data_IF_647249835447
#
_entry.id   IF_647249835447
#
_cell.length_a   1.000
_cell.length_b   1.000
_cell.length_c   1.000
_cell.angle_alpha   90.00
_cell.angle_beta   90.00
_cell.angle_gamma   90.00
#
_symmetry.space_group_name_H-M   'P 1'
#
loop_
_entity.id
_entity.type
_entity.pdbx_description
1 polymer ?
#
# COMPACT_ATOMS: atom_id res chain seq x y z
N UNK A 1 1.92 -14.02 -0.22
CA UNK A 1 1.10 -13.55 -0.82
C UNK A 1 0.88 -12.80 -1.98
N UNK A 2 0.27 -12.79 -2.94
CA UNK A 2 -0.09 -12.23 -4.17
C UNK A 2 -0.86 -10.80 -3.96
N UNK A 3 -0.26 -9.77 -4.07
CA UNK A 3 -1.27 -8.53 -4.11
C UNK A 3 -0.55 -7.76 -5.38
N UNK A 4 -1.81 -6.48 -5.24
CA UNK A 4 -1.15 -5.14 -6.52
C UNK A 4 -2.28 -6.14 -8.22
N UNK A 5 -2.17 -4.73 -8.62
CA UNK A 5 -3.06 -5.16 -10.31
C UNK A 5 -1.69 -5.40 -11.33
N UNK A 6 -2.18 -6.54 -12.03
CA UNK A 6 -1.03 -6.77 -13.26
C UNK A 6 -1.55 -6.41 -14.31
N UNK A 7 -1.70 -5.42 -15.09
CA UNK A 7 -2.34 -5.19 -16.51
C UNK A 7 -1.40 -6.37 -17.17
N UNK A 8 -0.69 -7.14 -17.23
CA UNK A 8 0.02 -7.94 -18.10
C UNK A 8 0.32 -8.97 -17.19
N UNK A 9 0.04 -10.36 -17.84
CA UNK A 9 0.00 -11.84 -17.58
C UNK A 9 1.46 -12.13 -17.19
N UNK A 10 1.70 -12.54 -15.78
CA UNK A 10 2.96 -13.10 -15.44
C UNK A 10 3.19 -14.55 -15.54
N UNK A 11 3.99 -14.65 -15.88
CA UNK A 11 4.60 -16.13 -16.33
C UNK A 11 4.81 -17.00 -14.70
N UNK A 12 4.79 -17.80 -14.25
CA UNK A 12 5.21 -18.70 -12.70
C UNK A 12 5.57 -19.66 -13.56
N UNK A 13 7.06 -19.97 -12.43
CA UNK A 13 7.59 -21.16 -12.78
C UNK A 13 6.87 -22.44 -12.25
N UNK A 14 6.04 -23.28 -13.13
CA UNK A 14 5.22 -24.69 -12.02
C UNK A 14 6.19 -25.72 -11.09
N UNK A 15 7.12 -26.18 -11.98
CA UNK A 15 8.20 -26.73 -11.76
C UNK A 15 8.96 -26.89 -10.52
N UNK A 16 9.13 -25.07 -9.67
CA UNK A 16 9.37 -24.63 -8.65
C UNK A 16 8.70 -24.71 -7.82
N UNK A 17 7.18 -24.43 -8.66
CA UNK A 17 5.91 -24.40 -7.44
C UNK A 17 5.62 -25.35 -6.73
N UNK A 18 5.40 -26.77 -7.61
CA UNK A 18 5.17 -27.93 -7.51
C UNK A 18 6.38 -28.68 -6.59
N UNK A 19 7.58 -28.68 -6.79
CA UNK A 19 8.54 -29.44 -6.63
C UNK A 19 9.20 -28.39 -4.85
N UNK A 20 8.78 -27.48 -4.48
CA UNK A 20 8.61 -26.85 -3.35
C UNK A 20 7.80 -26.94 -2.07
N UNK A 21 6.30 -27.56 -3.04
CA UNK A 21 4.95 -27.59 -2.47
C UNK A 21 4.35 -26.11 -2.17
N UNK A 22 4.95 -25.41 -3.02
CA UNK A 22 4.50 -23.60 -2.52
C UNK A 22 3.02 -23.43 -2.39
N UNK A 23 2.24 -22.14 -1.92
CA UNK A 23 1.20 -21.89 -1.65
C UNK A 23 1.09 -20.71 -2.35
N UNK A 24 0.11 -20.17 -3.25
CA UNK A 24 -0.31 -18.91 -4.07
C UNK A 24 -1.47 -18.24 -3.27
N UNK A 25 -1.43 -17.43 -2.69
CA UNK A 25 -2.45 -16.93 -1.43
C UNK A 25 -2.82 -15.53 -2.17
N UNK A 26 -4.03 -14.84 -3.27
CA UNK A 26 -4.31 -13.47 -2.97
C UNK A 26 -5.00 -13.39 -2.45
N UNK A 27 -4.87 -12.03 -2.24
CA UNK A 27 -5.08 -10.85 -1.05
C UNK A 27 -5.77 -9.76 -1.78
N UNK A 28 -7.23 -9.27 -1.56
CA UNK A 28 -7.91 -8.37 -2.20
C UNK A 28 -8.51 -7.34 -1.25
N UNK A 29 -8.12 -5.95 -1.38
CA UNK A 29 -9.29 -5.20 -0.07
C UNK A 29 -8.82 -6.10 1.38
N UNK A 30 -9.76 -5.35 2.45
CA UNK A 30 -9.65 -5.77 3.90
C UNK A 30 -10.93 -6.08 3.76
N UNK A 31 -11.61 -6.85 5.51
CA UNK A 31 -12.56 -6.99 5.89
C UNK A 31 -13.05 -6.19 7.10
N UNK A 32 -14.64 -6.12 7.68
CA UNK A 32 -14.23 -5.30 8.76
C UNK A 32 -13.55 -5.38 9.87
N UNK A 33 -12.81 -6.77 10.40
CA UNK A 33 -11.83 -6.78 11.03
C UNK A 33 -10.90 -6.59 11.01
N UNK A 34 -10.15 -6.83 9.63
CA UNK A 34 -9.09 -6.39 9.22
C UNK A 34 -8.80 -4.56 9.97
N UNK A 35 -9.98 -3.93 9.60
CA UNK A 35 -10.14 -2.97 10.02
C UNK A 35 -9.98 -2.64 11.72
N UNK A 36 -11.06 -3.14 12.07
CA UNK A 36 -10.82 -2.85 13.67
C UNK A 36 -9.41 -3.46 14.29
N UNK A 37 -8.52 -4.05 13.44
CA UNK A 37 -7.51 -4.54 14.08
C UNK A 37 -6.61 -3.40 13.82
N UNK A 38 -6.29 -2.82 12.48
CA UNK A 38 -5.55 -2.03 11.92
C UNK A 38 -5.83 -0.20 12.98
N UNK A 39 -7.28 -0.16 13.41
CA UNK A 39 -7.44 0.92 14.40
C UNK A 39 -6.47 0.44 15.60
N UNK A 40 -7.06 -0.93 16.16
CA UNK A 40 -6.32 -1.03 17.85
C UNK A 40 -4.97 -1.03 17.15
N UNK A 41 -4.15 -1.33 16.48
CA UNK A 41 -2.89 -1.27 16.17
C UNK A 41 -2.12 0.71 15.92
N UNK A 42 -2.69 1.03 15.11
CA UNK A 42 -2.35 2.58 15.22
C UNK A 42 -2.26 3.11 16.57
N UNK A 43 -3.96 3.18 16.99
CA UNK A 43 -4.27 3.82 18.43
C UNK A 43 -3.20 3.24 19.45
N UNK A 44 -2.92 1.83 19.62
CA UNK A 44 -1.73 1.18 20.59
C UNK A 44 -0.37 2.15 20.19
N UNK A 45 0.04 2.86 19.49
CA UNK A 45 1.16 3.83 19.14
C UNK A 45 2.39 2.73 19.27
N UNK A 46 2.59 1.63 19.51
CA UNK A 46 3.97 1.08 19.07
C UNK A 46 4.64 0.81 17.81
N UNK A 47 4.30 1.04 17.24
CA UNK A 47 4.90 1.12 15.75
C UNK A 47 4.99 2.29 15.32
N UNK A 48 6.16 2.55 14.44
CA UNK A 48 6.56 3.92 13.54
C UNK A 48 5.43 4.40 12.44
N UNK A 49 4.43 4.22 12.60
CA UNK A 49 3.62 4.43 11.53
C UNK A 49 3.52 5.58 10.83
N UNK A 50 4.26 6.79 11.94
CA UNK A 50 3.77 8.03 11.70
C UNK A 50 5.73 8.07 10.38
N UNK A 51 5.87 7.67 10.47
CA UNK A 51 7.32 7.04 9.46
C UNK A 51 7.27 6.94 7.87
N UNK A 52 6.20 6.67 7.98
CA UNK A 52 5.75 6.16 6.56
C UNK A 52 5.12 7.29 6.12
N UNK A 53 4.52 8.77 6.78
CA UNK A 53 4.15 9.60 5.86
C UNK A 53 5.26 10.10 5.82
N UNK A 54 5.77 10.32 3.98
CA UNK A 54 6.38 11.14 3.69
C UNK A 54 6.49 12.61 3.19
N UNK A 55 5.16 13.11 3.10
CA UNK A 55 4.68 14.45 2.77
C UNK A 55 3.16 15.03 3.20
N UNK A 56 2.82 15.76 3.94
CA UNK A 56 1.68 16.36 3.51
C UNK A 56 1.16 17.59 3.49
N UNK A 57 0.41 17.82 2.42
CA UNK A 57 0.48 18.98 1.24
C UNK A 57 -1.29 19.04 1.57
N UNK A 58 -1.71 21.00 1.01
CA UNK A 58 -2.87 21.12 1.30
C UNK A 58 -3.50 20.72 -0.23
N UNK A 59 -5.02 21.01 -0.15
CA UNK A 59 -5.34 19.52 -0.99
C UNK A 59 -5.48 20.83 -2.11
N UNK A 60 -5.31 22.38 -2.36
CA UNK A 60 -5.15 22.74 -3.20
C UNK A 60 -4.17 22.28 -4.20
N UNK A 61 -2.90 21.49 -3.66
CA UNK A 61 -1.51 20.88 -4.68
C UNK A 61 -2.05 20.09 -5.06
N UNK A 62 -3.10 19.36 -5.07
CA UNK A 62 -3.40 17.98 -5.60
C UNK A 62 -2.90 17.58 -6.75
N UNK A 63 -3.19 18.32 -7.84
CA UNK A 63 -2.39 18.29 -9.05
C UNK A 63 -0.99 17.77 -9.23
N UNK A 64 -0.17 18.99 -8.43
CA UNK A 64 1.37 18.96 -8.77
C UNK A 64 1.76 17.63 -7.88
N UNK A 65 0.92 17.35 -6.65
CA UNK A 65 1.18 15.92 -5.83
C UNK A 65 1.17 14.85 -6.81
N UNK A 66 0.29 14.53 -7.62
CA UNK A 66 0.12 13.79 -8.49
C UNK A 66 1.16 13.58 -9.30
N UNK A 67 1.52 14.78 -10.15
CA UNK A 67 2.49 14.59 -11.06
C UNK A 67 4.08 14.38 -10.28
N UNK A 68 4.08 14.61 -9.09
CA UNK A 68 5.13 14.49 -8.59
C UNK A 68 5.34 13.29 -8.68
N UNK A 69 4.42 12.62 -8.00
CA UNK A 69 4.55 10.87 -7.98
C UNK A 69 4.59 10.04 -9.30
N UNK A 70 4.65 10.40 -10.31
CA UNK A 70 4.24 9.65 -11.72
C UNK A 70 5.91 10.22 -12.07
N UNK A 71 6.35 11.12 -11.72
CA UNK A 71 7.79 11.88 -12.62
C UNK A 71 8.78 11.34 -12.32
N UNK A 72 8.89 11.68 -10.27
CA UNK A 72 9.50 11.20 -9.11
C UNK A 72 9.23 10.50 -8.19
N UNK A 73 8.62 9.01 -7.94
CA UNK A 73 8.39 8.33 -6.78
C UNK A 73 9.01 8.30 -5.75
N UNK A 74 9.32 9.36 -4.98
CA UNK A 74 10.58 9.04 -3.50
C UNK A 74 9.63 9.43 -2.50
N UNK A 75 8.39 9.30 -2.82
CA UNK A 75 7.61 9.17 -1.18
C UNK A 75 7.07 7.87 -1.39
N UNK A 76 6.49 7.49 0.15
CA UNK A 76 5.79 6.26 0.62
C UNK A 76 4.45 6.63 0.70
N UNK A 77 4.08 7.65 1.29
CA UNK A 77 2.66 7.92 1.51
C UNK A 77 2.43 9.68 1.68
N UNK A 78 1.61 10.44 0.86
CA UNK A 78 1.43 11.62 0.87
C UNK A 78 -0.11 11.93 1.83
N UNK A 79 -0.11 12.67 2.48
CA UNK A 79 -1.35 13.06 2.87
C UNK A 79 -2.11 14.36 2.49
N UNK A 80 -3.09 14.59 2.01
CA UNK A 80 -3.68 16.02 1.72
C UNK A 80 -4.99 16.53 3.17
N UNK A 81 -4.32 17.52 3.33
CA UNK A 81 -4.39 18.23 4.52
C UNK A 81 -5.98 18.94 3.81
N UNK A 82 -6.81 18.39 4.06
CA UNK A 82 -8.49 19.22 3.89
C UNK A 82 -9.51 20.33 4.65
N UNK A 83 -8.60 20.60 4.90
CA UNK A 83 -8.96 21.80 6.23
C UNK A 83 -7.93 23.35 6.10
N UNK A 84 -6.90 23.18 4.89
CA UNK A 84 -6.04 24.29 5.04
C UNK A 84 -6.24 24.64 3.54
#
# INVERSE_FOLDING_TARGET
>A
VMVAIHGQKKEVDLFKFFWKELKLIGARVYEKEDYEKAIRLITANELPFNEMITDVQPLKNIQRVFENIDKNPDGLKVLMDCQS
#
